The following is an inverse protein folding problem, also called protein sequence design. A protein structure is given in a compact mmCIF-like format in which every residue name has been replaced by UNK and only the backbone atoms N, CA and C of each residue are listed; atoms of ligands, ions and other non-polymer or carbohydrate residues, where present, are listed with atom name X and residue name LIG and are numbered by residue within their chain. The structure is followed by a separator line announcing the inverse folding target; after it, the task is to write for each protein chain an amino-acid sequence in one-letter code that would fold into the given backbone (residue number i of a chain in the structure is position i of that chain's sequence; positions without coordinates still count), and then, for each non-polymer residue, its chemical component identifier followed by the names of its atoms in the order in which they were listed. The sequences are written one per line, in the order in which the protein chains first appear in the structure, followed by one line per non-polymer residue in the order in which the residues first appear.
data_IF_054210737976
#
_entry.id   IF_054210737976
#
_cell.length_a   1.000
_cell.length_b   1.000
_cell.length_c   1.000
_cell.angle_alpha   90.00
_cell.angle_beta   90.00
_cell.angle_gamma   90.00
#
_symmetry.space_group_name_H-M   'P 1'
#
loop_
_entity.id
_entity.type
_entity.pdbx_description
1 polymer ?
#
# COMPACT_ATOMS: atom_id res chain seq x y z
N UNK A 1 53.22 -1.23 -9.57
CA UNK A 1 51.93 -0.74 -9.10
C UNK A 1 51.10 -1.47 -9.67
N UNK A 2 50.17 -2.65 -8.69
CA UNK A 2 49.09 -2.95 -9.23
C UNK A 2 47.83 -2.70 -9.08
N UNK A 3 47.18 -1.92 -10.03
CA UNK A 3 45.61 -1.14 -9.45
C UNK A 3 44.75 -2.26 -9.66
N UNK A 4 44.45 -2.64 -8.09
CA UNK A 4 43.02 -3.17 -7.84
C UNK A 4 42.03 -2.46 -8.66
N UNK A 5 41.23 -3.42 -9.03
CA UNK A 5 39.87 -2.92 -9.92
C UNK A 5 38.81 -3.02 -8.55
N UNK A 6 38.55 -1.90 -8.42
CA UNK A 6 37.19 -2.49 -7.37
C UNK A 6 36.55 -3.48 -7.65
N UNK A 7 35.78 -4.39 -6.89
CA UNK A 7 34.97 -5.63 -7.44
C UNK A 7 33.52 -5.34 -7.89
N UNK A 8 33.60 -5.39 -8.99
CA UNK A 8 32.02 -5.06 -9.56
C UNK A 8 31.02 -6.03 -8.86
N UNK A 9 30.33 -5.30 -8.27
CA UNK A 9 29.38 -5.57 -7.69
C UNK A 9 27.95 -5.81 -8.43
N UNK A 10 27.95 -7.12 -8.54
CA UNK A 10 27.02 -7.61 -9.27
C UNK A 10 25.68 -6.94 -8.93
N UNK A 11 24.84 -6.38 -9.98
CA UNK A 11 23.49 -5.46 -9.46
C UNK A 11 22.77 -6.46 -8.84
N UNK A 12 21.86 -6.18 -7.70
CA UNK A 12 21.31 -7.11 -6.79
C UNK A 12 19.80 -7.49 -7.64
N UNK A 13 19.27 -8.87 -7.95
CA UNK A 13 18.33 -9.29 -8.28
C UNK A 13 17.64 -9.87 -7.37
N UNK A 14 16.90 -9.81 -7.53
CA UNK A 14 14.96 -10.67 -7.04
C UNK A 14 14.44 -11.36 -7.96
N UNK A 15 14.24 -12.83 -7.00
CA UNK A 15 13.32 -13.56 -8.33
C UNK A 15 12.28 -13.98 -7.24
N UNK A 16 11.16 -14.17 -8.13
CA UNK A 16 9.73 -14.80 -7.32
C UNK A 16 9.70 -15.81 -8.10
N UNK A 17 9.28 -17.20 -7.77
CA UNK A 17 8.95 -18.64 -8.09
C UNK A 17 7.62 -19.02 -8.11
N UNK A 18 7.03 -19.75 -8.54
CA UNK A 18 5.46 -20.01 -8.63
C UNK A 18 5.23 -21.29 -7.79
N UNK A 19 6.25 -21.54 -7.05
CA UNK A 19 6.26 -22.53 -6.03
C UNK A 19 6.06 -22.16 -4.51
N UNK A 20 5.74 -20.88 -4.14
CA UNK A 20 5.08 -19.92 -3.27
C UNK A 20 3.90 -20.29 -2.44
N UNK A 21 3.99 -20.53 -1.78
CA UNK A 21 2.55 -20.84 -0.77
C UNK A 21 1.50 -20.02 -1.49
N UNK A 22 0.31 -20.57 -1.55
CA UNK A 22 -1.09 -19.48 -1.88
C UNK A 22 -2.07 -19.63 -0.40
N UNK A 23 -2.86 -18.55 -0.67
CA UNK A 23 -4.13 -18.31 0.65
C UNK A 23 -4.93 -19.54 0.74
N UNK A 24 -4.61 -20.16 1.78
CA UNK A 24 -5.68 -20.77 2.09
C UNK A 24 -6.81 -20.18 1.90
N UNK A 25 -7.89 -21.72 1.76
CA UNK A 25 -9.44 -21.04 1.53
C UNK A 25 -10.09 -20.53 3.12
N UNK A 26 -10.01 -20.98 4.13
CA UNK A 26 -10.34 -19.81 5.24
C UNK A 26 -10.09 -18.63 5.47
N UNK A 27 -8.51 -18.66 5.22
CA UNK A 27 -7.47 -17.02 5.12
C UNK A 27 -8.63 -16.31 4.08
N UNK A 28 -8.56 -17.10 2.98
CA UNK A 28 -9.37 -16.27 1.83
C UNK A 28 -11.06 -15.72 2.20
N UNK A 29 -11.45 -16.18 2.88
CA UNK A 29 -12.70 -16.36 3.53
C UNK A 29 -12.87 -15.50 4.32
N UNK A 30 -12.33 -15.38 5.31
CA UNK A 30 -12.27 -14.41 6.54
C UNK A 30 -11.89 -13.35 6.08
N UNK A 31 -10.18 -12.55 5.08
CA UNK A 31 -10.65 -11.87 4.36
C UNK A 31 -11.81 -10.52 4.13
N UNK A 32 -12.83 -12.04 2.95
CA UNK A 32 -13.54 -11.85 2.12
C UNK A 32 -15.26 -11.50 2.91
N UNK A 33 -15.06 -11.86 3.96
CA UNK A 33 -16.55 -11.32 5.15
C UNK A 33 -16.05 -10.26 5.68
N UNK A 34 -14.67 -10.03 6.18
CA UNK A 34 -14.15 -8.92 6.92
C UNK A 34 -14.58 -7.83 5.75
N UNK A 35 -14.00 -7.82 4.53
CA UNK A 35 -14.59 -6.07 3.59
C UNK A 35 -15.68 -5.96 3.45
N UNK A 36 -16.92 -7.11 3.05
CA UNK A 36 -17.51 -7.11 3.29
C UNK A 36 -18.61 -6.45 4.09
N UNK A 37 -18.17 -6.68 5.52
CA UNK A 37 -18.60 -6.22 6.67
C UNK A 37 -18.37 -4.64 6.90
N UNK A 38 -17.32 -4.43 6.53
CA UNK A 38 -16.95 -3.11 6.51
C UNK A 38 -17.26 -1.85 5.07
N UNK A 39 -18.49 -3.01 4.31
CA UNK A 39 -19.01 -2.32 3.01
C UNK A 39 -17.95 -2.01 1.70
N UNK A 40 -16.81 -3.09 1.67
CA UNK A 40 -15.54 -2.93 0.83
C UNK A 40 -16.00 -4.46 -0.07
N UNK A 41 -16.33 -3.76 -1.39
CA UNK A 41 -16.38 -5.01 -2.14
C UNK A 41 -15.36 -5.68 -2.59
N UNK A 42 -14.96 -6.06 -2.40
CA UNK A 42 -13.40 -6.80 -2.86
C UNK A 42 -14.39 -8.60 -3.44
N UNK A 43 -13.66 -8.69 -5.35
CA UNK A 43 -13.96 -10.16 -5.45
C UNK A 43 -13.25 -11.35 -5.03
N UNK A 44 -14.26 -11.98 -5.15
CA UNK A 44 -13.86 -13.40 -4.33
C UNK A 44 -12.34 -13.60 -4.70
N UNK A 45 -12.18 -13.71 -6.00
CA UNK A 45 -11.25 -13.98 -7.37
C UNK A 45 -9.57 -13.17 -6.64
N UNK A 46 -10.13 -11.53 -6.49
CA UNK A 46 -9.12 -11.27 -5.75
C UNK A 46 -8.79 -11.69 -4.59
N UNK A 47 -9.69 -11.82 -3.34
CA UNK A 47 -9.08 -12.56 -2.42
C UNK A 47 -8.71 -13.94 -2.72
N UNK A 48 -9.18 -14.91 -3.33
CA UNK A 48 -8.75 -16.05 -3.70
C UNK A 48 -7.93 -16.56 -4.44
N UNK A 49 -6.37 -16.10 -4.36
CA UNK A 49 -5.50 -16.40 -4.95
C UNK A 49 -4.79 -18.50 -5.30
N UNK A 50 -5.15 -18.81 -6.67
CA UNK A 50 -5.30 -20.14 -6.95
C UNK A 50 -4.66 -20.34 -7.51
N UNK A 51 -3.72 -19.45 -8.45
CA UNK A 51 -2.77 -20.23 -9.20
C UNK A 51 -1.57 -19.28 -9.36
N UNK A 52 -0.52 -19.44 -8.92
CA UNK A 52 0.31 -19.38 -8.52
C UNK A 52 1.52 -18.75 -9.83
N UNK A 53 1.92 -19.71 -11.30
CA UNK A 53 1.56 -19.33 -12.50
C UNK A 53 0.94 -18.12 -13.12
N UNK A 54 -0.20 -18.13 -12.93
CA UNK A 54 -1.41 -17.00 -13.40
C UNK A 54 -0.99 -15.71 -12.70
N UNK A 55 -0.63 -15.22 -11.31
CA UNK A 55 -0.63 -14.49 -10.46
C UNK A 55 1.00 -13.50 -11.12
N UNK A 56 2.21 -14.47 -10.99
CA UNK A 56 3.36 -13.97 -11.81
C UNK A 56 3.37 -13.56 -13.23
N UNK A 57 2.42 -13.93 -14.15
CA UNK A 57 2.02 -13.53 -15.38
C UNK A 57 1.73 -12.17 -15.37
N UNK A 58 0.55 -11.99 -14.53
CA UNK A 58 -0.07 -10.62 -13.84
C UNK A 58 0.84 -9.72 -13.96
N UNK A 59 2.06 -10.21 -12.34
CA UNK A 59 2.80 -8.84 -12.00
C UNK A 59 3.67 -8.82 -13.25
N UNK A 60 4.31 -9.70 -13.84
CA UNK A 60 5.22 -9.70 -15.07
C UNK A 60 4.01 -8.19 -16.16
N UNK A 61 3.01 -8.90 -16.60
CA UNK A 61 2.41 -8.16 -17.71
C UNK A 61 2.39 -6.33 -16.98
N UNK A 62 2.22 -6.54 -15.66
CA UNK A 62 1.87 -5.28 -14.72
C UNK A 62 3.53 -3.94 -14.84
N UNK A 63 4.30 -4.70 -14.50
CA UNK A 63 5.72 -4.32 -14.92
C UNK A 63 6.03 -3.70 -15.80
N UNK A 64 5.76 -4.80 -17.08
CA UNK A 64 5.87 -4.36 -18.74
C UNK A 64 5.01 -2.86 -18.55
N UNK A 65 3.71 -3.05 -18.34
CA UNK A 65 2.60 -2.02 -18.87
C UNK A 65 3.07 -0.37 -18.01
N UNK A 66 3.15 -0.73 -17.05
CA UNK A 66 3.78 0.40 -16.01
C UNK A 66 5.15 1.14 -16.16
N UNK A 67 6.08 0.24 -16.59
CA UNK A 67 7.69 0.47 -17.67
C UNK A 67 7.36 1.09 -18.94
N UNK A 68 6.08 0.66 -19.75
CA UNK A 68 6.00 1.40 -20.66
C UNK A 68 5.34 2.88 -20.48
N UNK A 69 4.29 2.93 -19.60
CA UNK A 69 4.04 4.24 -18.97
C UNK A 69 5.09 5.02 -18.64
N UNK A 70 6.15 4.93 -18.30
CA UNK A 70 7.20 5.55 -17.78
C UNK A 70 6.93 5.69 -16.22
N UNK A 71 5.98 4.61 -15.59
CA UNK A 71 6.63 4.50 -14.45
C UNK A 71 7.43 3.59 -13.81
N UNK A 72 8.14 4.06 -12.94
CA UNK A 72 9.09 3.48 -12.05
C UNK A 72 9.17 2.50 -11.24
N UNK A 73 9.26 1.54 -11.58
CA UNK A 73 8.96 -0.02 -11.46
C UNK A 73 10.54 -0.82 -11.39
N UNK A 74 10.51 -2.12 -11.14
CA UNK A 74 11.67 -3.06 -11.14
C UNK A 74 11.70 -3.13 -12.52
N UNK A 75 13.41 -3.29 -12.98
CA UNK A 75 13.52 -3.72 -14.53
C UNK A 75 13.12 -5.05 -14.37
N UNK A 76 12.17 -5.71 -15.35
CA UNK A 76 12.21 -7.03 -15.62
C UNK A 76 13.57 -7.22 -16.28
N UNK A 77 14.65 -8.85 -15.83
CA UNK A 77 15.33 -9.18 -16.46
C UNK A 77 15.07 -10.42 -17.19
N UNK A 78 14.38 -10.86 -16.20
CA UNK A 78 14.37 -12.44 -16.98
C UNK A 78 12.62 -12.85 -16.40
N UNK A 79 11.91 -13.31 -17.47
CA UNK A 79 10.18 -13.94 -17.11
C UNK A 79 10.48 -15.61 -18.06
N UNK A 80 9.88 -16.60 -17.55
CA UNK A 80 9.42 -17.78 -18.36
C UNK A 80 8.54 -18.49 -18.02
N UNK A 81 7.63 -17.68 -17.48
CA UNK A 81 6.36 -18.87 -16.95
C UNK A 81 6.25 -19.23 -15.38
N UNK A 82 7.46 -19.62 -14.73
CA UNK A 82 7.49 -20.46 -13.16
C UNK A 82 8.22 -19.26 -12.44
N UNK A 83 9.32 -18.07 -12.60
CA UNK A 83 10.07 -17.24 -12.38
C UNK A 83 10.16 -15.99 -13.05
N UNK A 84 10.17 -14.83 -12.48
CA UNK A 84 9.96 -13.69 -12.63
C UNK A 84 11.46 -13.24 -11.81
N UNK A 85 11.95 -12.31 -12.57
CA UNK A 85 13.22 -12.15 -12.15
C UNK A 85 13.34 -10.64 -12.24
N UNK A 86 13.64 -9.71 -11.54
CA UNK A 86 14.03 -8.57 -11.49
C UNK A 86 15.01 -7.47 -11.36
N UNK A 87 15.48 -6.46 -11.18
CA UNK A 87 16.20 -5.45 -10.84
C UNK A 87 15.95 -5.03 -9.55
N UNK A 88 17.12 -4.36 -8.62
CA UNK A 88 16.97 -3.71 -7.50
C UNK A 88 16.29 -2.68 -8.00
N UNK A 89 15.42 -2.29 -6.92
CA UNK A 89 15.06 -0.53 -7.05
C UNK A 89 14.97 0.45 -5.58
N UNK A 90 16.07 -0.08 -5.03
CA UNK A 90 16.57 0.38 -3.48
C UNK A 90 15.79 0.45 -2.06
N UNK A 91 15.84 0.84 -1.14
CA UNK A 91 15.43 0.46 -0.12
C UNK A 91 13.67 0.66 0.11
N UNK A 92 13.04 0.07 0.65
CA UNK A 92 11.36 0.23 1.03
C UNK A 92 11.28 1.28 1.73
N UNK A 93 10.21 2.73 1.91
CA UNK A 93 9.71 3.65 2.72
C UNK A 93 9.48 2.77 3.69
N UNK A 94 8.47 1.96 4.08
CA UNK A 94 8.70 1.12 5.20
C UNK A 94 10.14 0.99 6.15
N UNK A 95 10.68 0.50 5.61
CA UNK A 95 12.49 0.14 6.36
C UNK A 95 13.34 1.82 6.43
N UNK A 96 12.76 2.75 5.34
CA UNK A 96 13.50 4.39 5.69
C UNK A 96 13.04 4.74 6.61
N UNK A 97 11.44 4.70 7.37
CA UNK A 97 11.01 5.29 8.40
C UNK A 97 11.05 5.02 9.35
N UNK A 98 11.53 3.27 9.46
CA UNK A 98 11.63 2.66 10.64
C UNK A 98 13.17 2.94 10.94
N UNK A 99 14.14 3.36 9.99
CA UNK A 99 15.44 4.08 10.57
C UNK A 99 15.55 5.25 11.00
N UNK A 100 14.57 5.96 10.17
CA UNK A 100 14.61 7.98 10.65
C UNK A 100 14.43 8.19 11.82
N UNK A 101 14.95 9.18 11.94
CA UNK A 101 14.55 10.09 13.44
C UNK A 101 12.62 10.49 13.00
N UNK A 102 12.02 10.47 14.10
CA UNK A 102 10.80 10.12 14.26
C UNK A 102 10.19 11.83 14.01
N UNK A 103 11.16 12.83 13.88
CA UNK A 103 10.74 14.12 13.76
C UNK A 103 10.83 15.00 12.37
N UNK A 104 11.35 13.78 11.88
CA UNK A 104 11.76 13.92 10.07
C UNK A 104 10.75 12.93 9.30
N UNK A 105 10.02 12.19 9.77
CA UNK A 105 9.48 10.72 9.25
C UNK A 105 7.99 11.64 8.17
N UNK A 106 7.37 12.49 9.15
CA UNK A 106 6.13 12.98 8.20
C UNK A 106 6.37 13.44 6.94
N UNK A 107 7.40 14.16 6.75
CA UNK A 107 7.77 15.00 5.53
C UNK A 107 7.52 13.92 4.35
N UNK A 108 8.41 12.34 4.67
CA UNK A 108 8.19 11.71 3.70
C UNK A 108 6.96 11.05 3.58
N UNK A 109 6.33 10.96 4.81
CA UNK A 109 4.82 10.28 4.62
C UNK A 109 3.77 10.96 3.82
N UNK A 110 4.12 12.23 4.13
CA UNK A 110 3.52 13.10 2.81
C UNK A 110 3.27 13.20 1.84
N UNK A 111 4.85 12.38 1.03
CA UNK A 111 5.85 12.92 0.17
C UNK A 111 5.11 11.69 -0.76
N UNK A 112 5.32 10.53 0.28
CA UNK A 112 4.82 8.93 -0.70
C UNK A 112 3.07 9.48 -0.68
N UNK A 113 2.27 9.87 -0.27
CA UNK A 113 0.74 10.11 -0.28
C UNK A 113 0.71 10.71 -1.35
N UNK A 114 1.46 12.28 -1.84
CA UNK A 114 1.49 13.00 -2.70
C UNK A 114 1.70 12.17 -4.08
N UNK A 115 2.95 11.26 -4.29
CA UNK A 115 3.26 10.49 -4.96
C UNK A 115 2.41 9.15 -5.82
N UNK A 116 1.73 8.59 -4.70
CA UNK A 116 0.51 7.92 -4.98
C UNK A 116 -0.99 8.57 -5.56
N UNK A 117 -1.25 9.63 -4.94
CA UNK A 117 -2.32 10.48 -6.01
C UNK A 117 -1.82 11.03 -7.24
N UNK A 118 -0.43 11.14 -7.44
CA UNK A 118 0.33 11.57 -8.67
C UNK A 118 0.39 10.41 -9.38
N UNK A 119 0.71 8.99 -9.20
CA UNK A 119 0.61 7.66 -9.81
C UNK A 119 -1.53 7.13 -10.19
N UNK A 120 -1.95 7.59 -9.33
CA UNK A 120 -3.66 7.81 -9.51
C UNK A 120 -4.11 8.28 -10.53
N UNK A 121 -3.11 9.67 -10.92
CA UNK A 121 -3.64 11.32 -11.71
C UNK A 121 -3.90 10.40 -13.17
N UNK A 122 -2.98 9.40 -13.18
CA UNK A 122 -2.09 9.05 -14.41
C UNK A 122 -3.15 7.85 -15.04
N UNK A 123 -4.35 7.47 -14.29
CA UNK A 123 -4.90 6.26 -14.45
C UNK A 123 -4.52 5.25 -13.74
N UNK A 124 -3.41 5.10 -12.88
CA UNK A 124 -2.64 3.30 -12.20
C UNK A 124 -3.03 3.68 -11.30
N UNK A 125 -2.85 1.85 -11.06
CA UNK A 125 -3.04 2.00 -9.29
C UNK A 125 -2.61 0.50 -9.24
N UNK A 126 -2.03 0.20 -7.75
CA UNK A 126 -1.33 -0.87 -7.19
C UNK A 126 -2.23 -1.96 -7.08
N UNK A 127 -2.95 -2.12 -5.91
CA UNK A 127 -3.66 -2.85 -5.70
C UNK A 127 -3.06 -3.64 -4.09
N UNK A 128 -1.47 -3.58 -3.46
CA UNK A 128 -1.06 -3.23 -2.82
C UNK A 128 -0.40 -2.73 -2.28
N UNK A 129 -0.65 -1.08 -2.45
CA UNK A 129 0.08 -0.04 -2.16
C UNK A 129 0.36 0.60 -0.66
N UNK A 130 0.96 -0.97 -0.26
CA UNK A 130 1.77 -0.68 1.51
C UNK A 130 2.87 -0.16 0.95
N UNK A 131 3.54 0.79 1.94
CA UNK A 131 4.69 1.51 2.06
C UNK A 131 6.18 0.07 2.25
N UNK A 132 5.80 -1.10 2.47
CA UNK A 132 6.85 -2.30 2.10
C UNK A 132 7.19 -2.45 0.18
N UNK A 133 5.93 -2.15 -0.04
CA UNK A 133 5.82 -2.50 -1.80
C UNK A 133 6.08 -1.12 -2.05
N UNK A 134 6.33 0.30 -1.20
CA UNK A 134 7.23 1.14 -2.51
C UNK A 134 8.18 1.63 -1.92
N UNK A 135 9.57 2.18 -3.00
CA UNK A 135 11.09 2.54 -2.56
C UNK A 135 11.07 3.41 -2.69
N UNK A 136 12.44 4.62 -2.43
CA UNK A 136 12.33 5.53 -2.37
C UNK A 136 13.78 5.87 -2.22
N UNK A 137 14.07 6.67 -3.90
CA UNK A 137 15.67 6.84 -3.61
C UNK A 137 16.37 8.11 -3.51
N UNK A 138 16.03 8.85 -2.89
CA UNK A 138 16.07 10.55 -2.76
C UNK A 138 15.14 11.53 -3.83
N UNK A 139 14.96 10.81 -4.47
CA UNK A 139 14.09 11.77 -5.83
C UNK A 139 12.84 11.17 -6.18
N UNK A 140 12.50 9.75 -6.64
CA UNK A 140 12.14 9.16 -6.70
C UNK A 140 10.92 8.22 -5.77
N UNK A 141 9.87 7.93 -6.43
CA UNK A 141 9.52 6.49 -5.47
C UNK A 141 9.31 5.85 -6.63
N UNK A 142 9.75 4.02 -6.53
CA UNK A 142 9.16 3.13 -7.12
C UNK A 142 8.52 2.06 -6.35
N UNK A 143 7.63 1.75 -7.11
CA UNK A 143 6.79 0.26 -6.42
C UNK A 143 6.79 -0.80 -7.03
N UNK A 144 6.71 -2.22 -6.21
CA UNK A 144 7.13 -3.09 -6.52
C UNK A 144 5.68 -4.04 -6.16
N UNK A 145 5.49 -5.54 -6.31
CA UNK A 145 4.65 -6.39 -5.60
C UNK A 145 3.45 -6.15 -6.89
N UNK A 146 3.16 -5.94 -7.40
CA UNK A 146 1.96 -5.82 -8.30
C UNK A 146 0.62 -6.92 -8.75
N UNK A 147 0.85 -8.11 -7.58
CA UNK A 147 0.36 -9.55 -8.05
C UNK A 147 -1.43 -8.92 -7.50
N UNK A 148 -1.81 -8.23 -7.29
CA UNK A 148 -3.68 -7.99 -6.59
C UNK A 148 -4.32 -7.91 -8.01
N UNK A 149 -4.92 -9.30 -8.60
CA UNK A 149 -6.10 -8.85 -9.63
C UNK A 149 -6.98 -8.26 -9.45
N UNK A 150 -7.43 -7.04 -9.02
CA UNK A 150 -8.79 -6.26 -8.36
C UNK A 150 -9.52 -5.82 -10.19
N UNK A 151 -8.85 -5.52 -10.94
CA UNK A 151 -9.48 -5.26 -11.83
C UNK A 151 -9.49 -6.62 -13.00
N UNK A 152 -10.50 -6.73 -14.02
CA UNK A 152 -11.38 -5.61 -13.99
C UNK A 152 -13.05 -5.91 -12.99
N UNK A 153 -12.27 -5.99 -12.12
CA UNK A 153 -13.45 -6.86 -11.39
C UNK A 153 -14.40 -5.52 -10.14
N UNK A 154 -13.18 -4.42 -10.24
CA UNK A 154 -13.72 -2.98 -9.20
C UNK A 154 -13.29 -2.09 -10.46
N UNK A 155 -13.98 -1.09 -10.10
CA UNK A 155 -13.92 0.21 -11.10
C UNK A 155 -12.88 0.89 -10.47
N UNK A 156 -12.25 1.60 -11.51
CA UNK A 156 -10.46 2.28 -11.09
C UNK A 156 -10.39 2.95 -9.69
N UNK A 157 -11.56 3.71 -9.70
CA UNK A 157 -11.85 4.83 -8.37
C UNK A 157 -11.58 3.95 -6.78
N UNK A 158 -12.21 2.89 -6.78
CA UNK A 158 -12.73 2.05 -5.73
C UNK A 158 -11.27 1.59 -5.29
N UNK A 159 -10.46 0.75 -6.54
CA UNK A 159 -9.23 0.31 -6.11
C UNK A 159 -8.21 1.49 -5.94
N UNK A 160 -8.10 2.74 -6.45
CA UNK A 160 -7.04 3.68 -5.91
C UNK A 160 -7.76 3.97 -4.48
N UNK A 161 -8.93 4.17 -4.43
CA UNK A 161 -9.08 4.20 -3.15
C UNK A 161 -8.32 3.31 -1.71
N UNK A 162 -8.90 2.33 -2.17
CA UNK A 162 -8.16 0.79 -1.33
C UNK A 162 -6.12 1.18 -1.44
N UNK A 163 -5.73 1.70 -2.31
CA UNK A 163 -4.21 1.74 -2.72
C UNK A 163 -3.79 3.15 -1.32
N UNK A 164 -4.69 4.01 -1.05
CA UNK A 164 -4.56 5.07 -0.29
C UNK A 164 -4.82 4.70 1.20
N UNK A 165 -6.04 3.58 1.27
CA UNK A 165 -6.26 3.00 2.59
C UNK A 165 -5.32 1.82 3.26
N UNK A 166 -4.69 0.97 2.14
CA UNK A 166 -3.49 0.16 2.37
C UNK A 166 -2.58 1.00 2.76
N UNK A 167 -1.92 2.24 2.29
CA UNK A 167 -0.75 2.98 2.17
C UNK A 167 -1.31 3.51 3.93
N UNK A 168 -1.85 4.15 4.06
CA UNK A 168 -2.73 4.84 5.03
C UNK A 168 -2.33 3.88 6.88
N UNK A 169 -2.93 2.65 6.28
CA UNK A 169 -2.71 1.81 7.59
C UNK A 169 -1.39 1.43 7.47
N UNK A 170 -0.90 0.93 6.25
CA UNK A 170 0.69 0.45 6.89
C UNK A 170 1.47 1.68 7.22
N UNK A 171 1.07 2.99 7.54
CA UNK A 171 1.59 4.04 7.97
C UNK A 171 1.42 3.92 9.37
N UNK A 172 0.18 3.42 10.13
CA UNK A 172 -0.72 3.48 10.99
C UNK A 172 0.66 3.63 12.54
N UNK A 173 1.83 2.42 12.44
CA UNK A 173 2.49 2.36 13.40
C UNK A 173 3.65 3.77 13.55
N UNK A 174 4.08 4.46 12.57
CA UNK A 174 4.39 5.77 12.60
C UNK A 174 3.31 7.20 12.91
N UNK A 175 2.61 6.82 12.42
CA UNK A 175 1.57 8.21 13.05
C UNK A 175 0.96 7.99 14.37
N UNK A 176 0.92 6.72 14.72
CA UNK A 176 0.37 6.37 16.40
C UNK A 176 1.09 7.72 16.86
N UNK A 177 2.42 7.69 17.30
CA UNK A 177 3.52 8.53 18.23
C UNK A 177 3.33 9.94 17.66
N UNK A 178 3.17 10.74 16.54
CA UNK A 178 2.81 12.05 15.82
C UNK A 178 1.50 12.20 16.17
N UNK A 179 0.41 11.64 16.63
CA UNK A 179 -1.19 11.30 16.57
C UNK A 179 -1.78 11.96 15.18
N UNK A 180 -2.96 12.22 15.42
CA UNK A 180 -4.19 12.97 14.31
C UNK A 180 -4.04 13.63 13.18
N UNK A 181 -3.40 15.00 13.84
CA UNK A 181 -3.01 15.67 12.78
C UNK A 181 -2.06 15.31 12.02
N UNK A 182 -1.34 14.26 12.14
CA UNK A 182 0.03 13.61 11.20
C UNK A 182 -0.73 12.70 10.09
N UNK A 183 -2.14 11.82 10.52
CA UNK A 183 -3.03 11.18 9.72
C UNK A 183 -3.49 12.22 8.68
N UNK A 184 -4.50 13.60 9.24
CA UNK A 184 -4.49 13.86 8.66
C UNK A 184 -3.59 15.05 7.19
N UNK A 185 -2.66 15.88 7.84
CA UNK A 185 -1.57 15.79 6.71
C UNK A 185 -1.39 14.90 6.21
N UNK A 186 -1.13 13.51 5.99
CA UNK A 186 -1.02 12.28 5.08
C UNK A 186 -2.00 12.37 4.62
N UNK A 187 -3.42 12.62 4.46
CA UNK A 187 -4.47 12.17 3.75
C UNK A 187 -4.82 13.40 2.73
N UNK A 188 -4.44 15.06 3.75
CA UNK A 188 -4.18 16.23 2.65
C UNK A 188 -3.27 16.35 2.05
N UNK A 189 -2.38 16.22 2.07
CA UNK A 189 -1.24 15.22 0.85
C UNK A 189 -1.84 14.80 -0.36
N UNK A 190 -2.46 13.83 -0.26
CA UNK A 190 -3.15 13.10 -1.15
C UNK A 190 -4.14 13.68 -1.87
N UNK A 191 -5.28 14.10 -1.05
CA UNK A 191 -6.54 15.41 -1.48
C UNK A 191 -5.93 16.70 -2.63
N UNK A 192 -4.64 17.15 -2.15
CA UNK A 192 -3.99 18.07 -2.58
C UNK A 192 -3.20 17.79 -3.57
N UNK A 193 -2.67 16.41 -4.17
CA UNK A 193 -1.73 16.17 -5.18
C UNK A 193 -2.70 15.81 -6.45
N UNK A 194 -4.29 15.29 -6.47
CA UNK A 194 -4.57 14.31 -7.32
C UNK A 194 -6.05 14.41 -7.61
N UNK A 195 -6.65 14.21 -8.06
CA UNK A 195 -7.98 14.00 -8.25
C UNK A 195 -8.80 13.13 -7.63
N UNK A 196 -8.32 12.16 -6.93
CA UNK A 196 -9.07 11.17 -6.11
C UNK A 196 -9.54 11.48 -5.22
N UNK A 197 -9.32 12.68 -4.39
CA UNK A 197 -9.56 13.49 -3.15
C UNK A 197 -10.97 13.23 -2.47
N UNK A 198 -12.06 13.62 -3.76
CA UNK A 198 -13.22 13.48 -3.38
C UNK A 198 -13.73 12.12 -3.17
N UNK A 199 -13.36 11.01 -4.00
CA UNK A 199 -13.97 9.39 -3.74
C UNK A 199 -13.44 9.46 -2.63
N UNK A 200 -11.94 9.55 -2.33
CA UNK A 200 -11.44 9.44 -1.06
C UNK A 200 -12.54 9.50 0.24
N UNK A 201 -12.61 10.84 0.28
CA UNK A 201 -13.30 11.47 1.76
C UNK A 201 -14.48 10.91 1.55
N UNK A 202 -15.25 10.72 0.25
CA UNK A 202 -16.85 10.03 0.62
C UNK A 202 -16.53 8.18 0.87
N UNK A 203 -15.42 7.74 0.97
CA UNK A 203 -15.60 6.63 1.14
C UNK A 203 -15.39 6.32 2.43
N UNK A 204 -14.11 7.09 2.95
CA UNK A 204 -13.96 7.00 4.36
C UNK A 204 -15.37 7.71 5.06
N UNK A 205 -16.41 8.56 4.76
CA UNK A 205 -17.09 8.82 5.34
C UNK A 205 -18.15 7.16 5.52
N UNK A 206 -18.07 6.85 4.54
CA UNK A 206 -19.09 5.71 4.66
C UNK A 206 -18.20 4.36 5.61
N UNK A 207 -16.59 4.67 5.86
CA UNK A 207 -16.35 3.39 6.39
C UNK A 207 -16.38 3.85 7.99
N UNK A 208 -15.94 4.78 8.15
CA UNK A 208 -15.68 5.29 9.47
C UNK A 208 -16.89 4.86 10.76
N UNK A 209 -17.78 5.13 10.19
CA UNK A 209 -19.01 4.80 11.80
C UNK A 209 -18.59 3.24 11.65
N UNK A 210 -18.34 2.76 10.90
CA UNK A 210 -18.10 1.08 10.83
C UNK A 210 -16.35 0.45 11.67
N UNK A 211 -15.82 1.15 11.15
CA UNK A 211 -14.93 1.24 12.48
C UNK A 211 -14.68 1.92 13.44
N UNK A 212 -15.10 2.82 13.64
CA UNK A 212 -15.61 3.26 15.00
C UNK A 212 -16.72 2.59 16.31
N UNK A 213 -17.08 1.26 15.66
CA UNK A 213 -18.18 0.93 16.07
C UNK A 213 -17.21 -0.32 16.75
N UNK A 214 -15.72 -1.12 15.42
CA UNK A 214 -15.04 -1.96 16.14
C UNK A 214 -14.36 -1.79 16.99
N UNK A 215 -13.35 -0.44 16.99
CA UNK A 215 -12.80 0.30 17.80
C UNK A 215 -13.61 0.43 19.17
N UNK A 216 -14.71 0.52 19.39
CA UNK A 216 -16.12 0.77 20.45
C UNK A 216 -15.65 -0.66 21.66
N UNK A 217 -16.38 -1.75 20.41
CA UNK A 217 -16.11 -2.93 21.31
C UNK A 217 -14.85 -3.92 21.55
N UNK A 218 -14.06 -3.29 20.65
CA UNK A 218 -12.51 -3.84 21.18
C UNK A 218 -12.24 -3.09 22.47
N UNK A 219 -12.71 -1.45 22.67
CA UNK A 219 -12.60 -1.28 24.24
C UNK A 219 -13.45 -2.02 25.56
N UNK A 220 -14.36 -3.08 25.24
CA UNK A 220 -14.62 -3.32 26.04
C UNK A 220 -13.69 -4.40 26.66
N UNK A 221 -12.50 -4.96 26.38
CA UNK A 221 -11.44 -6.30 26.67
C UNK A 221 -10.44 -4.59 26.99
N UNK A 222 -10.05 -4.70 28.74
CA UNK A 222 -9.26 -4.43 28.96
C UNK A 222 -7.59 -4.84 28.53
N UNK A 223 -7.50 -5.44 28.08
CA UNK A 223 -6.72 -6.01 27.32
C UNK A 223 -6.48 -5.42 25.83
N UNK A 224 -7.29 -5.57 24.76
CA UNK A 224 -7.41 -4.87 23.89
C UNK A 224 -7.73 -3.80 23.58
N UNK A 225 -8.19 -2.88 24.56
CA UNK A 225 -8.35 -1.30 24.72
C UNK A 225 -7.00 -0.74 24.63
N UNK A 226 -5.99 -1.79 25.86
CA UNK A 226 -4.40 -1.26 25.74
C UNK A 226 -3.94 -1.58 24.68
N UNK A 227 -4.22 -2.66 24.08
CA UNK A 227 -3.26 -3.06 22.52
C UNK A 227 -2.64 -1.72 21.30
N UNK A 228 -1.50 -2.10 21.14
CA UNK A 228 -0.73 -0.90 20.27
C UNK A 228 -1.77 -1.08 18.91
N UNK A 229 -2.17 -1.93 18.47
CA UNK A 229 -3.21 -2.13 17.26
C UNK A 229 -4.43 -1.16 17.15
N UNK A 230 -4.68 -1.03 19.19
CA UNK A 230 -6.30 -0.70 19.28
C UNK A 230 -6.09 0.88 19.09
N UNK A 231 -4.82 1.47 19.58
CA UNK A 231 -4.22 2.73 19.82
C UNK A 231 -3.92 3.39 18.64
N UNK A 232 -3.43 2.55 17.30
CA UNK A 232 -3.10 2.92 16.02
C UNK A 232 -4.14 3.14 15.51
N UNK A 233 -5.07 2.20 15.40
CA UNK A 233 -6.36 2.52 14.91
C UNK A 233 -7.63 3.96 15.25
N UNK A 234 -7.11 3.99 16.42
CA UNK A 234 -8.06 5.24 17.06
C UNK A 234 -7.43 6.45 16.79
N UNK A 235 -6.32 6.51 16.24
CA UNK A 235 -5.21 7.33 15.92
C UNK A 235 -5.94 7.63 14.66
N UNK A 236 -5.72 6.83 13.77
CA UNK A 236 -6.24 6.67 12.28
C UNK A 236 -7.51 7.38 12.20
N UNK A 237 -8.71 6.54 13.18
CA UNK A 237 -9.94 7.04 12.85
C UNK A 237 -10.21 8.41 13.37
N UNK A 238 -9.43 9.44 13.92
CA UNK A 238 -9.50 10.19 14.26
C UNK A 238 -9.06 11.40 13.74
N UNK A 239 -8.13 10.77 13.06
CA UNK A 239 -7.51 11.80 11.97
C UNK A 239 -8.23 11.97 10.31
N UNK A 240 -9.13 10.67 10.12
CA UNK A 240 -10.41 10.28 9.07
C UNK A 240 -11.03 11.23 9.35
N UNK A 241 -11.73 11.28 10.32
CA UNK A 241 -12.46 11.79 10.90
C UNK A 241 -12.76 13.63 10.61
N UNK A 242 -11.45 13.91 11.31
CA UNK A 242 -10.94 15.34 10.90
C UNK A 242 -10.49 15.57 9.29
N UNK A 243 -10.03 14.83 8.68
CA UNK A 243 -10.33 14.58 7.24
C UNK A 243 -11.70 14.59 6.77
N UNK A 244 -12.67 14.12 6.85
CA UNK A 244 -13.95 14.21 6.38
C UNK A 244 -14.94 15.22 6.97
N UNK A 245 -14.15 16.21 8.41
CA UNK A 245 -15.16 17.48 8.77
C UNK A 245 -14.71 18.38 8.37
N UNK A 246 -13.26 18.70 7.44
CA UNK A 246 -12.92 19.85 6.77
C UNK A 246 -13.66 20.37 5.51
N UNK A 247 -14.98 19.39 5.30
CA UNK A 247 -15.78 19.81 3.67
C UNK A 247 -17.32 20.16 4.96
N UNK A 248 -17.58 20.75 5.94
CA UNK A 248 -18.53 21.51 6.46
C UNK A 248 -18.05 22.90 6.76
#
# INVERSE_FOLDING_TARGET
MSTSLPPSTSPRTWTKSADRPLRSRSHSLGIWIFAHVLGVPVPWRAVRQTDARALLAFEHGRLQALAAAGEHVPPVLAFDGFSLTTGDIGETVDYQLYCMPEGERLPLMCAASADLAAFHARGQWHGGAQLRNTTWDGQRFARLDFEEQLRPGMALSTVQVYDVLQMLFSLARFLQPLGPSAVLAVLQAYDAAGPGGPALRGFIAHLLPRLQRVARVAAWSKRLDRSREVMRLRTVLEGMAAFVAQRA
#
